data_IF_981437322058
#
_entry.id   IF_981437322058
#
_cell.length_a   1.000
_cell.length_b   1.000
_cell.length_c   1.000
_cell.angle_alpha   90.00
_cell.angle_beta   90.00
_cell.angle_gamma   90.00
#
_symmetry.space_group_name_H-M   'P 1'
#
loop_
_entity.id
_entity.type
_entity.pdbx_description
1 polymer ?
#
# COMPACT_ATOMS: atom_id res chain seq x y z
N UNK A 1 29.12 6.43 -29.28
CA UNK A 1 27.84 6.32 -29.34
C UNK A 1 26.99 6.58 -27.84
N UNK A 2 26.14 7.47 -28.00
CA UNK A 2 25.85 8.26 -26.65
C UNK A 2 24.39 7.50 -25.91
N UNK A 3 24.32 7.52 -24.71
CA UNK A 3 23.57 7.42 -23.82
C UNK A 3 22.28 6.85 -23.57
N UNK A 4 21.31 5.21 -23.66
CA UNK A 4 19.65 5.55 -23.43
C UNK A 4 19.73 6.51 -22.45
N UNK A 5 19.16 7.55 -22.25
CA UNK A 5 19.20 8.33 -21.05
C UNK A 5 17.20 8.19 -20.89
N UNK A 6 16.92 7.05 -20.10
CA UNK A 6 15.66 6.60 -19.77
C UNK A 6 15.28 7.86 -19.20
N UNK A 7 14.66 8.80 -19.71
CA UNK A 7 13.72 9.76 -19.21
C UNK A 7 12.14 9.14 -18.18
N UNK A 8 12.74 8.98 -16.95
CA UNK A 8 11.48 8.29 -15.86
C UNK A 8 10.25 10.47 -15.55
N UNK A 9 8.83 10.14 -16.14
CA UNK A 9 8.34 11.25 -16.22
C UNK A 9 8.00 11.04 -14.80
N UNK A 10 8.30 12.51 -13.74
CA UNK A 10 7.54 12.75 -12.46
C UNK A 10 6.27 12.72 -12.50
N UNK A 11 5.37 11.70 -12.09
CA UNK A 11 3.92 11.78 -11.74
C UNK A 11 3.30 12.44 -10.44
N UNK A 12 3.18 13.96 -10.59
CA UNK A 12 2.93 14.76 -9.77
C UNK A 12 1.60 14.02 -9.15
N UNK A 13 0.86 13.16 -9.98
CA UNK A 13 -0.23 12.97 -9.07
C UNK A 13 -0.42 11.84 -8.14
N UNK A 14 0.63 10.74 -8.50
CA UNK A 14 0.97 9.06 -8.12
C UNK A 14 0.17 8.80 -8.65
N UNK A 15 0.57 7.27 -8.59
CA UNK A 15 0.21 6.38 -9.28
C UNK A 15 -1.06 5.61 -8.77
N UNK A 16 -1.90 6.32 -9.63
CA UNK A 16 -3.17 6.33 -9.47
C UNK A 16 -4.11 4.40 -9.90
N UNK A 17 -3.37 3.62 -10.37
CA UNK A 17 -3.93 2.60 -10.44
C UNK A 17 -3.69 1.45 -9.14
N UNK A 18 -2.00 1.63 -9.08
CA UNK A 18 -1.56 1.09 -7.56
C UNK A 18 -2.38 1.76 -6.39
N UNK A 19 -2.85 3.03 -5.81
CA UNK A 19 -3.60 3.23 -5.11
C UNK A 19 -5.20 3.18 -5.48
N UNK A 20 -5.78 2.58 -6.41
CA UNK A 20 -6.67 1.78 -6.80
C UNK A 20 -6.78 0.17 -6.19
N UNK A 21 -6.12 -0.60 -6.84
CA UNK A 21 -5.34 -1.75 -6.36
C UNK A 21 -5.02 -1.94 -4.53
N UNK A 22 -4.59 -1.08 -4.18
CA UNK A 22 -4.16 -1.00 -2.49
C UNK A 22 -5.39 -1.02 -1.94
N UNK A 23 -6.51 0.04 -2.16
CA UNK A 23 -7.91 -0.30 -1.87
C UNK A 23 -8.75 -1.24 -2.21
N UNK A 24 -9.10 -1.78 -2.98
CA UNK A 24 -9.20 -3.02 -3.60
C UNK A 24 -9.01 -4.16 -2.55
N UNK A 25 -7.68 -4.10 -2.21
CA UNK A 25 -6.92 -5.51 -1.49
C UNK A 25 -7.38 -4.64 -0.11
N UNK A 26 -7.86 -3.90 0.36
CA UNK A 26 -8.13 -2.98 1.69
C UNK A 26 -8.93 -4.01 1.56
N UNK A 27 -10.53 -3.52 1.06
CA UNK A 27 -11.85 -3.56 1.58
C UNK A 27 -11.72 -5.84 1.34
N UNK A 28 -10.99 -5.67 -0.02
CA UNK A 28 -11.65 -7.61 0.43
C UNK A 28 -11.09 -7.88 1.11
N UNK A 29 -9.73 -8.13 1.77
CA UNK A 29 -9.54 -8.21 3.13
C UNK A 29 -10.31 -7.74 4.47
N UNK A 30 -10.77 -6.27 4.34
CA UNK A 30 -11.56 -6.38 5.39
C UNK A 30 -13.33 -7.54 5.40
N UNK A 31 -13.29 -7.66 4.13
CA UNK A 31 -14.37 -7.95 3.95
C UNK A 31 -14.20 -9.59 4.22
N UNK A 32 -13.52 -10.54 3.79
CA UNK A 32 -12.86 -11.84 4.04
C UNK A 32 -12.08 -12.75 4.95
N UNK A 33 -11.09 -11.57 5.34
CA UNK A 33 -10.00 -12.00 6.57
C UNK A 33 -10.88 -12.14 8.29
N UNK A 34 -10.53 -13.19 8.86
CA UNK A 34 -10.96 -13.05 9.82
C UNK A 34 -10.32 -12.40 11.16
N UNK A 35 -8.78 -11.98 10.77
CA UNK A 35 -8.07 -11.11 11.65
C UNK A 35 -8.21 -9.47 11.37
N UNK A 36 -8.69 -9.14 10.40
CA UNK A 36 -8.84 -8.18 9.98
C UNK A 36 -10.28 -7.33 10.30
N UNK A 37 -10.94 -8.39 10.10
CA UNK A 37 -12.69 -8.20 10.49
C UNK A 37 -12.25 -7.79 12.24
N UNK A 38 -11.50 -9.15 13.23
CA UNK A 38 -11.54 -8.27 14.19
C UNK A 38 -10.50 -6.95 14.22
N UNK A 39 -9.75 -6.95 13.97
CA UNK A 39 -9.00 -5.75 13.81
C UNK A 39 -9.90 -4.38 13.52
N UNK A 40 -10.88 -4.54 12.20
CA UNK A 40 -12.09 -3.80 12.08
C UNK A 40 -13.28 -3.51 13.41
N UNK A 41 -13.39 -4.57 13.63
CA UNK A 41 -14.35 -4.59 15.44
C UNK A 41 -13.96 -3.71 16.45
N UNK A 42 -12.18 -3.90 16.55
CA UNK A 42 -11.72 -3.16 17.64
C UNK A 42 -11.20 -1.48 17.39
N UNK A 43 -11.09 -1.27 16.43
CA UNK A 43 -10.93 0.33 15.30
C UNK A 43 -12.23 0.68 16.03
N UNK A 44 -13.76 -0.15 15.25
CA UNK A 44 -14.92 0.60 15.42
C UNK A 44 -15.10 0.70 16.84
N UNK A 45 -14.72 -0.18 18.32
CA UNK A 45 -15.16 0.32 19.34
C UNK A 45 -14.06 1.34 19.74
N UNK A 46 -13.18 1.55 18.99
CA UNK A 46 -12.33 3.17 19.29
C UNK A 46 -12.68 4.13 18.71
N UNK A 47 -14.27 4.45 18.61
CA UNK A 47 -15.08 5.28 17.77
C UNK A 47 -14.44 5.84 16.30
N UNK A 48 -13.44 4.92 15.79
CA UNK A 48 -13.22 5.57 14.25
C UNK A 48 -14.34 5.05 13.33
N UNK A 49 -14.83 5.67 12.43
CA UNK A 49 -15.43 5.19 11.46
C UNK A 49 -14.70 4.32 10.15
N UNK A 50 -15.47 3.43 9.83
CA UNK A 50 -15.13 2.73 8.60
C UNK A 50 -14.25 3.36 7.82
N UNK A 51 -14.26 4.20 6.89
CA UNK A 51 -13.51 5.25 6.40
C UNK A 51 -12.19 5.21 6.78
N UNK A 52 -11.88 5.65 8.02
CA UNK A 52 -10.87 5.92 9.05
C UNK A 52 -10.08 4.55 9.09
N UNK A 53 -10.72 3.45 9.35
CA UNK A 53 -10.67 1.82 9.13
C UNK A 53 -9.71 1.49 7.78
N UNK A 54 -10.28 1.68 6.51
CA UNK A 54 -10.08 1.58 5.10
C UNK A 54 -8.59 2.15 5.45
N UNK A 55 -8.48 3.37 5.26
CA UNK A 55 -7.33 4.68 5.10
C UNK A 55 -6.44 3.33 6.11
N UNK A 56 -6.61 3.40 7.09
CA UNK A 56 -5.43 2.51 7.94
C UNK A 56 -5.09 1.67 7.60
N UNK A 57 -6.21 0.41 7.22
CA UNK A 57 -5.53 -0.82 6.34
C UNK A 57 -4.40 -0.74 5.25
N UNK A 58 -5.00 0.31 4.45
CA UNK A 58 -4.33 0.72 2.89
C UNK A 58 -3.14 1.23 3.11
N UNK A 59 -2.39 1.86 4.41
CA UNK A 59 -1.53 2.29 4.44
C UNK A 59 -0.52 1.58 5.24
N UNK A 60 -1.30 0.24 5.82
CA UNK A 60 -0.49 -0.81 6.44
C UNK A 60 -0.43 -1.58 5.00
N UNK A 61 -0.76 -1.97 4.25
CA UNK A 61 -0.64 -2.71 3.05
C UNK A 61 0.38 -2.25 2.30
N UNK A 62 0.19 -1.05 2.23
CA UNK A 62 1.50 0.16 1.33
C UNK A 62 2.75 -0.04 1.58
N UNK A 63 2.71 0.28 3.29
CA UNK A 63 4.16 -0.30 3.96
C UNK A 63 4.53 -1.36 3.83
N UNK A 64 3.67 -2.09 3.81
CA UNK A 64 4.22 -4.08 4.08
C UNK A 64 5.03 -4.35 2.13
N UNK A 65 3.71 -3.66 1.43
CA UNK A 65 4.85 -3.78 0.06
C UNK A 65 5.82 -2.96 -0.33
N UNK A 66 5.93 -1.95 0.23
CA UNK A 66 6.95 -1.09 0.38
C UNK A 66 8.04 -1.77 0.92
N UNK A 67 8.42 -2.14 2.19
CA UNK A 67 9.27 -3.01 2.72
C UNK A 67 9.56 -4.62 2.00
N UNK A 68 8.67 -5.15 1.23
CA UNK A 68 9.09 -6.24 0.45
C UNK A 68 10.01 -5.97 -0.66
N UNK A 69 9.05 -4.63 -1.10
CA UNK A 69 10.16 -4.42 -2.58
C UNK A 69 11.96 -3.98 -2.19
N UNK A 70 11.36 -3.78 -1.04
CA UNK A 70 13.05 -2.76 -0.59
C UNK A 70 13.96 -4.08 -0.40
N UNK A 71 13.38 -4.94 0.19
CA UNK A 71 14.06 -6.18 0.43
C UNK A 71 14.41 -6.84 -0.88
N UNK A 72 13.50 -7.05 -1.82
CA UNK A 72 13.66 -7.68 -2.89
C UNK A 72 14.72 -7.05 -3.96
N UNK A 73 14.30 -5.57 -3.72
CA UNK A 73 15.54 -4.72 -4.81
C UNK A 73 17.28 -4.81 -4.75
N UNK A 74 17.93 -5.40 -4.89
CA UNK A 74 19.51 -5.78 -4.49
C UNK A 74 20.41 -3.91 -5.18
N UNK A 75 19.61 -3.46 -5.97
CA UNK A 75 19.99 -1.96 -5.52
C UNK A 75 20.87 -1.30 -4.86
N UNK A 76 20.21 -1.81 -3.22
CA UNK A 76 20.90 -1.13 -2.19
C UNK A 76 21.60 -2.37 -1.42
N UNK A 77 22.34 -3.03 -2.06
CA UNK A 77 23.60 -3.98 -1.76
C UNK A 77 24.96 -4.21 -2.53
N UNK A 78 24.76 -2.81 -3.21
CA UNK A 78 26.25 -2.57 -3.94
C UNK A 78 26.46 -0.70 -3.83
N UNK A 79 26.79 -0.45 -2.78
CA UNK A 79 27.49 1.38 -2.73
C UNK A 79 28.41 0.95 -1.32
#
# INVERSE_FOLDING_TARGET
MGGNVVRFRLNRSGDRRLNSALYMVAVTRLSHHKKSQAYMARRLSERKTKKETIRCMKRALARSVYRILEATNPIGQAA
#
